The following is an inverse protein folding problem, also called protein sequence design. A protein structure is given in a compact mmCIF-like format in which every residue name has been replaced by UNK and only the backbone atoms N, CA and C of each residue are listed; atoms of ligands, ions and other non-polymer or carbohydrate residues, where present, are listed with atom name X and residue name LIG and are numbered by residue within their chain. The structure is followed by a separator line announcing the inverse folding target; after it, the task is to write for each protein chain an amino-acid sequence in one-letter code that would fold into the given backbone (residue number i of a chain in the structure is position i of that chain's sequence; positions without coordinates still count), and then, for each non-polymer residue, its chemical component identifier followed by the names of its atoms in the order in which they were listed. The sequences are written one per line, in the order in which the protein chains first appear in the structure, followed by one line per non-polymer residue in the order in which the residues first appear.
data_IF_745479591218
#
_entry.id   IF_745479591218
#
_cell.length_a   1.000
_cell.length_b   1.000
_cell.length_c   1.000
_cell.angle_alpha   90.00
_cell.angle_beta   90.00
_cell.angle_gamma   90.00
#
_symmetry.space_group_name_H-M   'P 1'
#
loop_
_entity.id
_entity.type
_entity.pdbx_description
1 polymer ?
#
# COMPACT_ATOMS: atom_id res chain seq x y z
N UNK A 1 19.39 0.41 -36.12
CA UNK A 1 18.64 0.73 -34.76
C UNK A 1 18.45 0.28 -33.61
N UNK A 2 20.02 0.19 -33.09
CA UNK A 2 19.79 -0.77 -31.56
C UNK A 2 19.02 -0.38 -30.54
N UNK A 3 18.38 -0.32 -30.51
CA UNK A 3 17.50 -0.29 -28.97
C UNK A 3 17.76 -0.70 -27.93
N UNK A 4 18.37 0.27 -26.91
CA UNK A 4 19.08 0.31 -25.83
C UNK A 4 18.40 -0.64 -24.95
N UNK A 5 18.60 -2.11 -24.67
CA UNK A 5 18.22 -2.95 -23.76
C UNK A 5 18.83 -2.12 -22.43
N UNK A 6 19.02 -1.42 -21.62
CA UNK A 6 19.76 -1.21 -20.93
C UNK A 6 19.79 -0.21 -19.50
N UNK A 7 18.83 -0.20 -19.27
CA UNK A 7 17.40 1.35 -18.70
C UNK A 7 16.57 1.16 -17.78
N UNK A 8 16.10 -0.42 -17.72
CA UNK A 8 14.88 -0.79 -16.83
C UNK A 8 15.39 -0.65 -15.59
N UNK A 9 14.68 0.15 -14.95
CA UNK A 9 14.83 0.80 -13.29
C UNK A 9 14.44 -0.20 -13.02
N UNK A 10 15.27 -1.06 -12.04
CA UNK A 10 15.06 -2.24 -11.31
C UNK A 10 13.90 -2.20 -10.17
N UNK A 11 13.19 -1.09 -9.42
CA UNK A 11 12.11 -0.31 -8.74
C UNK A 11 10.92 -0.75 -9.68
N UNK A 12 10.92 -0.49 -11.19
CA UNK A 12 9.72 -0.80 -11.64
C UNK A 12 9.28 -2.48 -11.96
N UNK A 13 10.53 -2.98 -12.40
CA UNK A 13 10.46 -4.56 -12.44
C UNK A 13 10.13 -5.01 -10.72
N UNK A 14 10.55 -4.64 -9.66
CA UNK A 14 10.41 -5.43 -8.54
C UNK A 14 8.76 -4.93 -8.03
N UNK A 15 8.34 -3.48 -8.72
CA UNK A 15 7.01 -2.94 -8.41
C UNK A 15 5.88 -3.85 -9.00
N UNK A 16 6.70 -4.30 -10.42
CA UNK A 16 5.30 -4.92 -10.92
C UNK A 16 5.43 -6.33 -10.96
N UNK A 17 6.34 -7.27 -9.96
CA UNK A 17 6.31 -7.85 -8.89
C UNK A 17 5.46 -8.38 -7.95
N UNK A 18 5.74 -7.05 -7.33
CA UNK A 18 4.65 -6.86 -6.08
C UNK A 18 3.19 -7.00 -6.18
N UNK A 19 2.82 -5.81 -7.40
CA UNK A 19 1.50 -5.46 -7.84
C UNK A 19 1.00 -6.93 -8.25
N UNK A 20 1.53 -7.83 -8.64
CA UNK A 20 1.49 -9.10 -9.46
C UNK A 20 1.17 -10.06 -7.97
N UNK A 21 1.87 -10.10 -7.45
CA UNK A 21 1.86 -10.78 -6.08
C UNK A 21 0.44 -10.25 -5.16
N UNK A 22 0.40 -9.13 -4.77
CA UNK A 22 -1.13 -8.37 -4.23
C UNK A 22 -2.20 -8.69 -4.97
N UNK A 23 -2.55 -9.02 -6.06
CA UNK A 23 -3.23 -9.41 -6.97
C UNK A 23 -3.91 -10.69 -6.93
N UNK A 24 -2.91 -11.95 -6.59
CA UNK A 24 -3.16 -12.93 -6.24
C UNK A 24 -3.62 -13.25 -4.77
N UNK A 25 -2.83 -12.13 -3.69
CA UNK A 25 -2.89 -12.59 -2.45
C UNK A 25 -4.66 -12.16 -1.81
N UNK A 26 -4.92 -11.15 -2.68
CA UNK A 26 -6.30 -10.59 -2.33
C UNK A 26 -7.35 -12.09 -2.32
N UNK A 27 -7.38 -12.73 -4.09
CA UNK A 27 -8.79 -13.44 -3.77
C UNK A 27 -8.25 -14.88 -2.64
N UNK A 28 -7.02 -15.16 -2.29
CA UNK A 28 -6.35 -16.28 -1.42
C UNK A 28 -7.07 -15.97 0.04
N UNK A 29 -7.35 -14.52 0.08
CA UNK A 29 -7.15 -13.89 1.32
C UNK A 29 -8.91 -13.66 1.55
N UNK A 30 -9.70 -13.70 0.64
CA UNK A 30 -11.11 -13.63 0.72
C UNK A 30 -11.09 -15.28 0.62
N UNK A 31 -10.50 -16.18 0.16
CA UNK A 31 -11.06 -17.87 -0.12
C UNK A 31 -10.68 -17.97 1.44
N UNK A 32 -9.98 -17.57 2.31
CA UNK A 32 -9.18 -17.80 3.86
C UNK A 32 -10.56 -17.31 4.71
N UNK A 33 -11.22 -15.69 4.17
CA UNK A 33 -11.98 -15.63 4.83
C UNK A 33 -13.58 -16.33 4.68
N UNK A 34 -13.66 -16.69 3.84
CA UNK A 34 -15.02 -17.72 3.14
C UNK A 34 -14.86 -19.01 4.04
N UNK A 35 -14.17 -19.81 3.63
CA UNK A 35 -13.12 -21.09 4.52
C UNK A 35 -14.00 -21.03 5.61
N UNK A 36 -12.72 -20.16 6.65
CA UNK A 36 -13.18 -20.02 8.16
C UNK A 36 -15.08 -19.31 8.47
N UNK A 37 -15.31 -18.85 7.58
CA UNK A 37 -16.65 -18.53 7.84
C UNK A 37 -17.53 -19.74 7.67
N UNK A 38 -17.56 -20.65 6.98
CA UNK A 38 -18.08 -21.86 6.73
C UNK A 38 -17.43 -23.20 7.23
N UNK A 39 -16.07 -22.90 8.12
CA UNK A 39 -15.57 -24.31 8.72
C UNK A 39 -16.31 -24.28 10.11
N UNK A 40 -16.53 -25.43 10.63
CA UNK A 40 -17.06 -25.95 11.59
C UNK A 40 -16.25 -25.70 12.85
N UNK A 41 -14.74 -26.37 12.60
CA UNK A 41 -13.99 -25.92 13.77
C UNK A 41 -12.37 -24.97 12.91
N UNK A 42 -11.91 -24.79 14.03
CA UNK A 42 -10.38 -24.21 13.47
C UNK A 42 -9.00 -24.78 12.73
N UNK A 43 -9.75 -26.24 12.96
CA UNK A 43 -8.32 -27.36 12.49
C UNK A 43 -8.61 -28.32 11.37
N UNK A 44 -9.95 -27.21 10.31
CA UNK A 44 -9.90 -28.17 9.07
C UNK A 44 -9.12 -27.73 8.28
N UNK A 45 -9.01 -29.12 7.78
CA UNK A 45 -7.77 -29.31 6.81
C UNK A 45 -7.55 -28.56 5.88
N UNK A 46 -8.99 -27.82 5.20
CA UNK A 46 -9.27 -26.76 3.66
C UNK A 46 -8.70 -25.18 4.45
N UNK A 47 -9.42 -24.94 6.05
CA UNK A 47 -9.01 -23.81 6.31
C UNK A 47 -7.34 -23.60 6.55
N UNK A 48 -6.62 -25.03 7.47
CA UNK A 48 -5.19 -24.60 6.98
C UNK A 48 -4.43 -24.64 6.23
N UNK A 49 -4.62 -25.46 5.37
CA UNK A 49 -3.91 -25.04 4.01
C UNK A 49 -4.36 -23.30 3.50
N UNK A 50 -5.28 -23.19 3.40
CA UNK A 50 -5.88 -21.59 2.98
C UNK A 50 -5.00 -20.67 3.74
N UNK A 51 -4.85 -21.15 5.08
CA UNK A 51 -3.79 -20.13 5.34
C UNK A 51 -2.37 -20.28 5.37
N UNK A 52 -2.06 -21.30 4.96
CA UNK A 52 -0.51 -21.44 5.18
C UNK A 52 0.00 -20.90 3.60
N UNK A 53 -0.70 -20.87 3.32
CA UNK A 53 -0.81 -20.96 1.56
C UNK A 53 -0.67 -19.28 1.28
N UNK A 54 -1.39 -18.66 2.24
CA UNK A 54 -1.61 -17.20 2.18
C UNK A 54 -0.92 -16.54 3.53
N UNK A 55 -0.22 -16.93 4.25
CA UNK A 55 0.94 -16.87 4.83
C UNK A 55 2.43 -16.98 4.23
N UNK A 56 2.89 -17.68 3.50
CA UNK A 56 3.64 -17.98 2.56
C UNK A 56 3.45 -16.48 1.62
N UNK A 57 2.34 -16.37 1.17
CA UNK A 57 2.21 -15.28 -0.04
C UNK A 57 2.27 -14.31 0.92
N UNK A 58 1.99 -13.64 1.59
CA UNK A 58 2.22 -12.41 2.54
C UNK A 58 3.75 -12.22 3.56
N UNK A 59 4.55 -13.33 3.21
CA UNK A 59 5.93 -13.10 3.85
C UNK A 59 6.49 -12.75 2.86
N UNK A 60 6.20 -13.53 1.56
CA UNK A 60 7.44 -12.88 0.58
C UNK A 60 6.81 -11.67 -0.14
N UNK A 61 5.03 -11.22 0.12
CA UNK A 61 5.22 -9.45 -0.49
C UNK A 61 5.68 -8.98 0.28
N UNK A 62 6.03 -9.34 1.89
CA UNK A 62 6.61 -7.64 2.75
C UNK A 62 8.06 -8.08 2.72
N UNK A 63 8.48 -9.00 2.33
CA UNK A 63 10.21 -9.26 1.95
C UNK A 63 10.56 -8.10 0.89
N UNK A 64 9.60 -8.20 -0.33
CA UNK A 64 9.38 -7.45 -1.70
C UNK A 64 9.41 -6.37 -1.38
N UNK A 65 8.49 -5.66 -0.18
CA UNK A 65 8.12 -4.71 -0.29
C UNK A 65 8.61 -3.88 0.60
N UNK A 66 9.96 -4.71 1.54
CA UNK A 66 10.70 -3.69 2.75
C UNK A 66 12.16 -3.55 1.73
N UNK A 67 11.85 -4.28 1.18
CA UNK A 67 13.07 -4.13 -0.35
C UNK A 67 12.88 -2.78 -1.16
N UNK A 68 12.06 -2.58 -1.63
CA UNK A 68 11.04 -1.03 -2.32
C UNK A 68 11.11 -0.48 -1.25
N UNK A 69 10.48 -0.34 -0.24
CA UNK A 69 10.84 0.64 1.41
C UNK A 69 12.19 1.34 0.94
N UNK A 70 13.33 -0.29 0.94
CA UNK A 70 14.38 0.62 1.04
C UNK A 70 15.39 1.54 -0.15
N UNK A 71 14.78 0.87 -0.81
CA UNK A 71 15.00 1.42 -2.63
C UNK A 71 14.31 2.97 -2.77
N UNK A 72 13.07 3.41 -2.39
CA UNK A 72 12.59 4.64 -2.01
C UNK A 72 13.61 5.46 -1.06
N UNK A 73 13.51 4.88 0.02
CA UNK A 73 14.89 5.88 0.80
C UNK A 73 16.24 6.34 0.47
N UNK A 74 16.66 4.99 -0.26
CA UNK A 74 17.73 5.43 -1.02
C UNK A 74 17.78 6.95 -1.43
N UNK A 75 16.47 7.05 -2.50
CA UNK A 75 16.77 8.15 -3.63
C UNK A 75 16.29 8.82 -3.00
N UNK A 76 14.95 9.19 -2.03
CA UNK A 76 14.74 10.22 -1.27
C UNK A 76 15.89 11.15 -1.14
N UNK A 77 17.04 10.65 -0.40
CA UNK A 77 17.78 11.45 -0.22
C UNK A 77 18.78 12.51 -1.09
N UNK A 78 18.85 11.63 -2.57
CA UNK A 78 19.21 12.34 -3.79
C UNK A 78 18.91 12.24 -4.68
N UNK A 79 17.55 12.33 -5.26
CA UNK A 79 16.46 11.83 -6.84
C UNK A 79 17.51 12.44 -7.56
N UNK A 80 18.31 13.05 -7.70
CA UNK A 80 18.50 14.00 -8.75
C UNK A 80 19.85 12.94 -9.69
N UNK A 81 20.60 12.34 -8.41
CA UNK A 81 21.71 11.24 -8.71
C UNK A 81 21.26 10.21 -9.22
N UNK A 82 20.11 9.67 -9.20
CA UNK A 82 19.44 8.29 -10.09
C UNK A 82 18.28 9.26 -10.99
N UNK A 83 18.32 10.10 -11.72
CA UNK A 83 17.71 10.85 -12.19
C UNK A 83 16.46 11.15 -12.29
N UNK A 84 16.15 10.63 -11.71
CA UNK A 84 14.39 10.95 -11.08
C UNK A 84 14.06 12.16 -10.40
N UNK A 85 12.69 12.69 -11.50
CA UNK A 85 11.85 13.17 -10.80
C UNK A 85 11.33 13.71 -9.33
N UNK A 86 10.75 14.50 -8.69
CA UNK A 86 10.44 14.37 -7.41
C UNK A 86 9.11 14.07 -7.43
N UNK A 87 8.59 14.45 -8.31
CA UNK A 87 6.54 13.78 -8.85
C UNK A 87 7.63 12.10 -9.11
N UNK A 88 8.20 11.73 -9.10
CA UNK A 88 8.34 9.98 -9.31
C UNK A 88 8.62 9.49 -8.26
N UNK A 89 9.38 9.99 -7.31
CA UNK A 89 9.82 9.41 -5.91
C UNK A 89 8.36 9.11 -5.17
N UNK A 90 7.96 10.57 -5.29
CA UNK A 90 6.51 10.59 -4.35
C UNK A 90 5.19 9.61 -4.55
N UNK A 91 5.61 9.08 -6.02
CA UNK A 91 4.59 8.37 -6.88
C UNK A 91 4.90 6.90 -5.52
N UNK A 92 6.06 6.71 -5.74
CA UNK A 92 7.19 5.22 -5.18
C UNK A 92 6.94 4.99 -3.66
N UNK A 93 7.21 6.32 -3.25
CA UNK A 93 6.91 6.46 -1.78
C UNK A 93 4.80 6.10 -1.24
N UNK A 94 4.37 6.83 -2.31
CA UNK A 94 2.64 6.85 -2.04
C UNK A 94 2.17 5.36 -2.23
N UNK A 95 2.89 4.63 -3.32
CA UNK A 95 2.50 2.97 -3.50
C UNK A 95 3.42 1.92 -2.45
N UNK A 96 4.39 2.35 -2.15
CA UNK A 96 4.57 1.23 -1.06
C UNK A 96 4.03 1.61 0.26
N UNK A 97 3.62 2.76 0.93
CA UNK A 97 2.55 3.40 1.75
C UNK A 97 1.52 2.04 1.61
N UNK A 98 0.71 2.30 0.27
CA UNK A 98 -0.80 1.82 -0.16
C UNK A 98 -0.57 0.45 -0.25
N UNK A 99 0.63 0.23 -0.18
CA UNK A 99 0.43 -1.76 -0.59
C UNK A 99 1.11 -1.76 0.76
N UNK A 100 1.65 -1.30 1.59
CA UNK A 100 2.06 -2.03 3.00
C UNK A 100 1.05 -1.48 3.76
N UNK A 101 -0.17 -0.62 4.00
CA UNK A 101 -1.53 -0.54 4.65
C UNK A 101 -1.90 -2.13 4.22
N UNK A 102 -2.40 -2.30 2.82
CA UNK A 102 -3.12 -3.34 2.79
C UNK A 102 -2.55 -5.11 3.28
N UNK A 103 -1.15 -4.64 3.08
CA UNK A 103 -1.27 -6.19 3.47
C UNK A 103 -1.05 -6.14 5.17
N UNK A 104 -0.11 -5.42 5.77
CA UNK A 104 -0.94 -5.17 7.55
C UNK A 104 -2.18 -5.06 7.86
N UNK A 105 -3.16 -4.85 6.85
CA UNK A 105 -4.47 -5.13 7.46
C UNK A 105 -4.90 -6.44 7.00
N UNK A 106 -4.26 -7.48 6.17
CA UNK A 106 -4.64 -8.57 5.72
C UNK A 106 -3.84 -9.53 6.67
N UNK A 107 -2.60 -8.93 7.71
CA UNK A 107 -1.82 -9.74 8.23
C UNK A 107 -2.77 -9.21 9.69
N UNK A 108 -2.72 -8.67 10.12
CA UNK A 108 -3.62 -8.11 11.52
C UNK A 108 -5.26 -9.25 11.37
N UNK A 109 -5.83 -9.22 10.24
CA UNK A 109 -6.85 -9.88 10.20
C UNK A 109 -6.58 -11.22 10.51
N UNK A 110 -5.83 -11.86 9.93
CA UNK A 110 -4.98 -13.74 9.49
C UNK A 110 -4.71 -13.75 11.34
N UNK A 111 -3.82 -12.63 12.12
CA UNK A 111 -3.40 -12.81 13.88
C UNK A 111 -4.68 -12.78 14.59
N UNK A 112 -5.74 -11.82 14.27
CA UNK A 112 -6.59 -11.57 15.20
C UNK A 112 -7.91 -13.20 14.90
N UNK A 113 -7.83 -13.47 14.07
CA UNK A 113 -8.71 -14.73 14.13
C UNK A 113 -7.84 -16.04 14.63
N UNK A 114 -6.42 -16.10 14.82
CA UNK A 114 -5.69 -17.27 15.31
C UNK A 114 -5.87 -17.01 16.94
N UNK A 115 -5.99 -15.81 17.65
CA UNK A 115 -5.93 -15.63 18.77
C UNK A 115 -6.88 -15.76 19.52
N UNK A 116 -8.29 -15.37 18.70
CA UNK A 116 -9.81 -15.62 18.95
C UNK A 116 -9.91 -17.40 18.88
N UNK A 117 -9.41 -18.07 18.08
CA UNK A 117 -9.31 -19.71 17.82
C UNK A 117 -8.50 -20.09 18.85
N UNK A 118 -7.57 -19.32 19.51
CA UNK A 118 -7.01 -19.65 20.97
C UNK A 118 -7.66 -19.42 22.17
N UNK A 119 -8.39 -18.24 22.15
CA UNK A 119 -8.40 -17.80 23.05
C UNK A 119 -10.32 -18.89 23.91
N UNK A 120 -10.76 -18.97 22.45
CA UNK A 120 -11.76 -20.01 23.10
C UNK A 120 -11.19 -21.44 22.73
N UNK A 121 -10.30 -22.30 22.71
CA UNK A 121 -10.08 -23.48 23.05
C UNK A 121 -9.35 -23.22 24.66
N UNK A 122 -8.84 -22.15 25.09
CA UNK A 122 -8.51 -22.31 26.41
C UNK A 122 -9.44 -21.79 27.21
N UNK A 123 -10.81 -21.32 27.33
CA UNK A 123 -11.80 -21.55 28.04
C UNK A 123 -12.50 -22.75 27.93
N UNK A 124 -12.51 -23.69 27.23
CA UNK A 124 -12.88 -25.16 27.08
C UNK A 124 -12.04 -25.52 28.11
N UNK A 125 -10.52 -25.97 28.03
CA UNK A 125 -9.77 -26.35 29.12
C UNK A 125 -9.53 -25.57 30.40
N UNK A 126 -10.10 -24.57 30.94
CA UNK A 126 -9.84 -24.36 31.99
C UNK A 126 -11.61 -24.60 32.73
N UNK A 127 -12.22 -24.84 32.38
CA UNK A 127 -13.16 -25.93 33.30
C UNK A 127 -14.66 -25.30 33.66
N UNK A 128 -15.70 -24.17 33.13
CA UNK A 128 -16.39 -23.61 32.82
C UNK A 128 -17.90 -24.46 32.06
N UNK A 129 -17.31 -25.73 31.65
CA UNK A 129 -18.46 -26.88 31.08
C UNK A 129 -18.36 -28.03 32.44
N UNK A 130 -18.07 -28.27 33.67
CA UNK A 130 -18.45 -29.23 34.30
C UNK A 130 -19.32 -29.48 34.96
N UNK A 131 -20.31 -29.96 34.64
CA UNK A 131 -21.59 -30.77 35.21
C UNK A 131 -21.38 -30.40 36.89
N UNK A 132 -21.89 -30.09 37.34
CA UNK A 132 -22.03 -30.45 39.34
C UNK A 132 -21.75 -31.87 39.36
N UNK A 133 -21.09 -31.99 39.96
CA UNK A 133 -20.30 -33.68 40.61
C UNK A 133 -21.30 -34.37 41.37
N UNK A 134 -22.88 -33.90 41.31
CA UNK A 134 -23.94 -34.55 41.90
C UNK A 134 -24.87 -34.97 41.17
N UNK A 135 -24.18 -34.86 40.01
CA UNK A 135 -25.52 -35.28 38.89
C UNK A 135 -25.28 -36.73 38.03
N UNK A 136 -24.52 -37.61 38.88
CA UNK A 136 -24.17 -38.73 38.27
C UNK A 136 -23.96 -40.10 38.91
N UNK A 137 -25.01 -40.87 38.82
CA UNK A 137 -25.46 -42.14 39.34
C UNK A 137 -25.38 -43.11 38.02
N UNK A 138 -24.75 -43.94 37.72
CA UNK A 138 -24.13 -44.90 36.89
C UNK A 138 -23.74 -44.82 35.72
N UNK A 139 -22.30 -43.90 35.03
CA UNK A 139 -21.60 -43.40 33.95
C UNK A 139 -20.48 -43.28 33.81
N UNK A 140 -19.75 -43.73 34.99
CA UNK A 140 -18.45 -43.78 35.11
C UNK A 140 -17.24 -43.92 33.94
N UNK A 141 -17.68 -45.08 33.23
CA UNK A 141 -16.45 -45.47 32.25
C UNK A 141 -16.89 -44.86 30.64
N UNK A 142 -18.02 -44.52 30.40
CA UNK A 142 -18.39 -43.34 29.47
C UNK A 142 -17.73 -42.07 29.45
N UNK A 143 -18.13 -41.13 30.54
CA UNK A 143 -17.89 -40.14 30.79
C UNK A 143 -15.85 -40.07 30.94
N UNK A 144 -15.34 -40.65 31.41
CA UNK A 144 -13.72 -40.50 31.12
C UNK A 144 -13.56 -41.18 29.92
N UNK A 145 -13.82 -42.40 29.37
CA UNK A 145 -13.20 -41.86 27.68
C UNK A 145 -13.82 -40.86 26.76
N UNK A 146 -14.86 -40.43 27.27
CA UNK A 146 -15.46 -39.11 26.41
C UNK A 146 -14.35 -37.86 26.68
N UNK A 147 -13.59 -37.97 28.03
CA UNK A 147 -13.40 -37.23 28.83
C UNK A 147 -11.61 -37.26 27.74
N UNK A 148 -11.35 -38.58 27.96
CA UNK A 148 -9.84 -38.88 27.06
C UNK A 148 -9.75 -38.64 25.93
N UNK A 149 -11.18 -38.94 25.23
CA UNK A 149 -11.43 -38.45 23.43
C UNK A 149 -11.00 -36.97 23.43
N UNK A 150 -11.56 -36.17 24.08
CA UNK A 150 -12.34 -34.83 24.27
C UNK A 150 -10.42 -34.26 24.48
N UNK A 151 -9.77 -34.54 25.58
CA UNK A 151 -8.38 -34.43 25.95
C UNK A 151 -7.65 -34.52 24.81
N UNK A 152 -7.52 -35.94 24.03
CA UNK A 152 -6.82 -36.27 22.74
C UNK A 152 -6.97 -35.17 21.60
N UNK A 153 -8.10 -35.02 21.41
CA UNK A 153 -8.92 -33.89 20.60
C UNK A 153 -8.29 -32.84 20.83
N UNK A 154 -8.17 -32.23 21.53
CA UNK A 154 -7.40 -30.93 22.59
C UNK A 154 -5.84 -30.66 21.40
N UNK A 155 -5.39 -31.68 22.19
CA UNK A 155 -4.03 -31.80 22.14
C UNK A 155 -3.47 -32.06 20.73
N UNK A 156 -4.16 -32.85 20.03
CA UNK A 156 -3.63 -32.43 18.37
C UNK A 156 -4.28 -31.07 17.82
N UNK A 157 -4.98 -30.29 18.34
CA UNK A 157 -5.25 -28.87 18.26
C UNK A 157 -3.98 -28.30 18.70
N UNK A 158 -4.24 -28.42 19.76
CA UNK A 158 -2.41 -27.58 20.20
C UNK A 158 -1.05 -27.37 19.51
N UNK A 159 -0.80 -28.42 19.74
CA UNK A 159 0.55 -29.04 19.05
C UNK A 159 0.64 -28.72 17.43
N UNK A 160 -0.19 -28.21 16.53
CA UNK A 160 -0.07 -27.68 15.44
C UNK A 160 -0.29 -26.17 15.03
N UNK A 161 -1.20 -25.68 16.62
CA UNK A 161 -1.33 -24.39 16.51
C UNK A 161 0.28 -23.65 16.74
N UNK A 162 0.90 -24.44 17.80
CA UNK A 162 1.92 -24.08 18.09
C UNK A 162 3.50 -23.54 17.19
N UNK A 163 3.20 -24.58 15.99
CA UNK A 163 4.10 -23.94 14.93
C UNK A 163 3.70 -22.83 13.79
N UNK A 164 2.47 -23.10 14.12
CA UNK A 164 1.90 -21.47 13.18
C UNK A 164 2.22 -20.38 13.88
N UNK A 165 1.90 -20.11 15.52
CA UNK A 165 1.67 -18.98 16.00
C UNK A 165 3.24 -18.04 15.92
N UNK A 166 4.51 -19.80 15.81
CA UNK A 166 6.07 -18.98 15.75
C UNK A 166 5.77 -18.47 14.22
N UNK A 167 5.37 -18.19 13.02
CA UNK A 167 5.45 -18.17 12.10
C UNK A 167 4.76 -16.41 11.62
N UNK A 168 3.30 -16.54 12.25
CA UNK A 168 2.21 -15.49 12.80
C UNK A 168 3.52 -14.68 14.02
N UNK A 169 3.90 -14.97 15.01
CA UNK A 169 4.84 -14.17 15.57
C UNK A 169 5.66 -13.58 14.96
N UNK A 170 6.37 -14.19 14.16
CA UNK A 170 7.97 -13.59 13.39
C UNK A 170 7.32 -12.36 12.06
N UNK A 171 6.03 -12.73 11.71
CA UNK A 171 5.01 -11.72 10.66
C UNK A 171 4.93 -10.76 11.30
N UNK A 172 4.18 -10.74 12.92
CA UNK A 172 3.92 -9.89 13.76
C UNK A 172 5.09 -8.88 13.67
N UNK A 173 6.42 -9.40 14.38
CA UNK A 173 7.26 -8.49 14.24
C UNK A 173 8.09 -7.42 13.04
N UNK A 174 7.66 -8.46 12.06
CA UNK A 174 8.16 -8.17 10.30
C UNK A 174 7.26 -6.53 9.98
N UNK A 175 5.95 -7.07 10.34
CA UNK A 175 4.70 -6.10 10.31
C UNK A 175 4.72 -4.20 11.02
N UNK A 176 5.19 -4.89 12.31
CA UNK A 176 5.48 -3.69 13.38
C UNK A 176 6.99 -3.13 13.11
N UNK A 177 7.56 -3.26 12.43
CA UNK A 177 9.02 -2.45 11.89
C UNK A 177 8.36 -2.10 10.34
N UNK A 178 8.08 -2.91 9.77
CA UNK A 178 7.51 -2.24 8.40
C UNK A 178 6.34 -1.07 8.66
N UNK A 179 5.48 -1.66 9.50
CA UNK A 179 4.17 -0.31 9.89
C UNK A 179 5.08 1.42 10.24
N UNK A 180 6.10 0.99 11.13
CA UNK A 180 6.82 1.86 11.57
C UNK A 180 7.38 2.51 10.61
N UNK A 181 8.28 1.80 9.72
CA UNK A 181 9.10 2.34 8.97
C UNK A 181 8.10 4.10 7.42
N UNK A 182 6.56 2.94 7.64
CA UNK A 182 5.44 3.63 6.45
C UNK A 182 5.07 4.85 7.43
N UNK A 183 5.16 4.89 8.81
CA UNK A 183 4.68 5.42 9.69
C UNK A 183 5.58 6.81 9.36
N UNK A 184 6.91 6.77 9.86
CA UNK A 184 8.12 7.60 9.29
C UNK A 184 7.81 8.83 8.29
N UNK A 185 8.00 7.46 7.42
CA UNK A 185 7.68 8.40 5.95
C UNK A 185 6.27 8.89 5.44
N UNK A 186 5.15 8.80 6.50
CA UNK A 186 4.08 9.75 6.55
C UNK A 186 4.06 10.87 6.73
N UNK A 187 5.36 11.43 8.03
CA UNK A 187 5.44 12.27 8.73
C UNK A 187 5.30 13.70 7.31
N UNK A 188 5.62 14.14 5.94
CA UNK A 188 5.56 14.66 5.42
C UNK A 188 4.22 15.54 4.67
N UNK A 189 3.07 14.69 4.70
CA UNK A 189 2.06 15.37 4.13
C UNK A 189 1.50 16.61 3.96
N UNK A 190 2.59 17.51 4.73
CA UNK A 190 2.41 18.94 4.95
C UNK A 190 3.25 19.77 3.87
N UNK A 191 4.30 18.85 3.33
CA UNK A 191 4.90 19.03 2.34
C UNK A 191 4.48 19.09 1.46
N UNK A 192 3.99 17.67 1.04
CA UNK A 192 3.13 17.90 -0.16
C UNK A 192 2.35 19.34 -0.98
N UNK A 193 1.82 19.32 0.31
CA UNK A 193 0.98 20.25 -0.18
C UNK A 193 0.97 21.53 0.00
N UNK A 194 2.24 21.87 0.43
CA UNK A 194 2.92 23.48 0.06
C UNK A 194 3.87 23.23 -0.96
N UNK A 195 4.08 22.04 -1.56
CA UNK A 195 4.85 22.25 -2.80
C UNK A 195 3.75 22.01 -3.79
N UNK A 196 2.84 21.35 -4.06
CA UNK A 196 1.52 21.45 -5.19
C UNK A 196 1.26 23.25 -4.43
N UNK A 197 1.07 23.77 -3.83
CA UNK A 197 0.81 25.22 -4.02
C UNK A 197 1.65 26.13 -4.35
N UNK A 198 2.52 26.33 -4.34
CA UNK A 198 4.16 26.29 -4.53
C UNK A 198 4.22 26.30 -6.00
N UNK A 199 4.10 25.29 -6.77
CA UNK A 199 4.08 24.63 -7.93
C UNK A 199 2.50 25.64 -8.65
N UNK A 200 1.72 25.36 -8.11
CA UNK A 200 0.52 26.25 -8.29
C UNK A 200 0.47 27.63 -8.31
N UNK A 201 1.24 28.49 -7.54
CA UNK A 201 1.87 29.81 -7.76
C UNK A 201 2.80 30.20 -8.84
N UNK A 202 3.23 29.45 -9.04
CA UNK A 202 4.59 29.48 -9.95
C UNK A 202 4.04 29.50 -11.18
N UNK A 203 3.37 28.22 -11.95
CA UNK A 203 2.66 28.53 -12.57
C UNK A 203 1.50 29.44 -13.69
N UNK A 204 0.52 29.58 -12.38
CA UNK A 204 -0.17 30.27 -12.76
C UNK A 204 0.57 32.17 -12.86
N UNK A 205 1.49 31.80 -11.72
CA UNK A 205 2.47 33.79 -12.24
C UNK A 205 2.86 33.25 -13.89
N UNK A 206 3.49 32.26 -14.20
CA UNK A 206 3.79 32.21 -15.63
C UNK A 206 3.41 32.25 -16.55
N UNK A 207 1.86 31.54 -16.35
CA UNK A 207 0.82 31.93 -17.53
C UNK A 207 0.63 33.27 -17.41
N UNK A 208 0.31 34.27 -16.63
CA UNK A 208 0.18 35.41 -16.13
C UNK A 208 1.27 36.54 -17.09
N UNK A 209 1.81 36.13 -16.94
CA UNK A 209 3.60 36.53 -17.66
C UNK A 209 3.44 36.54 -19.33
N UNK A 210 3.11 35.11 -19.53
CA UNK A 210 2.99 34.73 -20.77
C UNK A 210 1.60 35.40 -21.59
N UNK A 211 0.78 35.70 -20.92
CA UNK A 211 -0.37 36.10 -21.44
C UNK A 211 -0.04 38.19 -21.26
N UNK A 212 0.59 38.32 -20.33
CA UNK A 212 1.19 39.70 -20.99
C UNK A 212 2.19 40.40 -21.94
N UNK A 213 2.68 39.53 -22.07
CA UNK A 213 3.92 38.83 -23.05
C UNK A 213 3.43 39.40 -24.39
N UNK A 214 2.35 38.43 -24.60
CA UNK A 214 1.89 38.09 -26.01
C UNK A 214 1.09 39.64 -26.46
N UNK A 215 0.34 40.11 -25.27
CA UNK A 215 -0.61 41.28 -25.43
C UNK A 215 0.48 42.69 -25.64
N UNK A 216 1.61 42.50 -24.79
CA UNK A 216 2.37 43.60 -25.10
C UNK A 216 3.15 43.65 -26.34
N UNK A 217 3.46 42.45 -26.80
CA UNK A 217 4.30 42.58 -28.36
C UNK A 217 2.82 42.96 -29.31
N UNK A 218 1.60 42.22 -29.41
CA UNK A 218 0.83 42.55 -30.32
C UNK A 218 0.48 44.39 -30.26
N UNK A 219 0.16 44.55 -29.18
CA UNK A 219 -0.12 46.12 -28.94
C UNK A 219 1.28 47.01 -29.58
N UNK A 220 2.24 46.48 -29.47
CA UNK A 220 3.83 47.21 -30.06
C UNK A 220 3.73 47.23 -31.46
N UNK A 221 3.40 46.34 -32.05
CA UNK A 221 3.56 46.29 -33.65
C UNK A 221 2.41 46.68 -34.38
N UNK A 222 1.14 46.80 -33.75
CA UNK A 222 -0.11 47.46 -34.35
C UNK A 222 -0.03 48.47 -34.50
N UNK A 223 0.85 49.07 -32.88
CA UNK A 223 0.63 50.78 -32.81
C UNK A 223 1.74 51.35 -33.59
N UNK A 224 2.84 50.59 -33.99
CA UNK A 224 3.72 51.20 -34.68
C UNK A 224 3.46 50.98 -36.49
N UNK A 225 2.48 49.98 -37.25
CA UNK A 225 2.24 49.97 -38.29
C UNK A 225 1.14 51.12 -38.56
N UNK A 226 0.17 51.23 -37.60
CA UNK A 226 -0.97 52.41 -37.57
C UNK A 226 -0.01 53.62 -37.46
N UNK A 227 0.86 54.15 -37.19
CA UNK A 227 1.33 55.40 -36.76
C UNK A 227 2.17 55.30 -38.30
N UNK A 228 2.96 54.33 -38.71
CA UNK A 228 3.29 54.41 -40.20
C UNK A 228 2.48 54.78 -40.93
N UNK A 229 1.17 54.40 -40.87
CA UNK A 229 0.77 54.66 -42.08
C UNK A 229 -0.09 56.32 -42.28
N UNK A 230 -0.38 56.55 -41.06
CA UNK A 230 -0.81 57.50 -40.81
C UNK A 230 0.45 58.98 -41.58
N UNK A 231 1.81 58.40 -41.04
CA UNK A 231 2.53 59.48 -41.00
C UNK A 231 2.32 59.26 -43.01
N UNK A 232 2.66 58.31 -44.05
CA UNK A 232 2.34 58.19 -45.15
C UNK A 232 1.41 59.18 -45.75
N UNK A 233 0.33 59.14 -45.55
CA UNK A 233 -1.06 59.74 -45.49
C UNK A 233 -0.98 61.20 -45.13
N UNK A 234 -0.44 61.48 -44.40
CA UNK A 234 0.05 63.05 -44.24
C UNK A 234 1.05 63.77 -45.51
N UNK A 235 2.30 62.79 -45.87
CA UNK A 235 3.07 63.11 -46.56
C UNK A 235 2.28 63.03 -48.03
N UNK A 236 1.68 61.97 -48.21
CA UNK A 236 0.87 62.24 -49.74
C UNK A 236 -0.53 63.46 -49.64
N UNK A 237 -1.19 63.76 -48.18
CA UNK A 237 -1.63 64.97 -48.43
C UNK A 237 -1.11 66.46 -48.85
N UNK A 238 0.09 66.64 -47.71
CA UNK A 238 0.94 67.83 -48.29
C UNK A 238 1.76 67.93 -49.37
N UNK A 239 1.72 66.54 -50.38
CA UNK A 239 2.20 66.66 -51.91
C UNK A 239 1.19 67.54 -52.58
N UNK A 240 -0.02 66.60 -52.16
CA UNK A 240 -1.14 66.83 -53.55
C UNK A 240 -1.06 68.49 -52.81
N UNK A 241 -1.42 68.83 -51.84
CA UNK A 241 -1.62 70.56 -51.56
C UNK A 241 -0.55 71.49 -52.25
N UNK A 242 0.53 70.76 -52.01
CA UNK A 242 1.38 71.62 -52.59
C UNK A 242 1.63 71.73 -54.13
N UNK A 243 1.52 70.76 -54.52
CA UNK A 243 1.63 69.97 -56.33
C UNK A 243 -0.10 70.79 -57.06
#
# INVERSE_FOLDING_TARGET
MMSSQGDEDPFLQVQADVLSALNTSRPLFKSYLRIRSSASSANSPELREARSELEQTLQDLSQDLEDLVESVKAVEHDPYRFGLEIDEVERRRKLVKDVGDEVDSMREELQQTVDNARNKGKNVANGDYLPDPDSFDDEDNYAAFEQERQMELMHEQDEQLDGVFRTVGNLRQQADDMGRELEEQGELLNDVDQVADRVGGKLQTGLKKVGWVIRKNEDAWSSCCIGLLIFVLILLLVLLLVL
#
